data_IF_484191572167
#
_entry.id   IF_484191572167
#
_cell.length_a   1.000
_cell.length_b   1.000
_cell.length_c   1.000
_cell.angle_alpha   90.00
_cell.angle_beta   90.00
_cell.angle_gamma   90.00
#
_symmetry.space_group_name_H-M   'P 1'
#
loop_
_entity.id
_entity.type
_entity.pdbx_description
1 polymer ?
#
# COMPACT_ATOMS: atom_id res chain seq x y z
N UNK A 1 -16.29 11.09 14.28
CA UNK A 1 -16.01 11.11 12.83
C UNK A 1 -15.99 12.45 11.62
N UNK A 2 -17.56 12.79 11.65
CA UNK A 2 -18.00 14.13 10.66
C UNK A 2 -17.06 15.58 10.83
N UNK A 3 -16.25 15.81 12.35
CA UNK A 3 -15.53 16.90 12.82
C UNK A 3 -14.76 16.57 12.25
N UNK A 4 -13.77 15.64 12.10
CA UNK A 4 -12.03 14.95 11.19
C UNK A 4 -12.41 14.98 9.85
N UNK A 5 -13.75 14.19 9.27
CA UNK A 5 -13.68 14.38 7.74
C UNK A 5 -13.84 16.17 7.74
N UNK A 6 -14.64 16.99 7.97
CA UNK A 6 -14.50 18.70 8.00
C UNK A 6 -12.96 19.34 8.04
N UNK A 7 -12.29 18.93 8.57
CA UNK A 7 -10.94 19.21 8.60
C UNK A 7 -10.03 18.86 7.63
N UNK A 8 -10.52 17.57 6.59
CA UNK A 8 -9.34 17.94 5.31
C UNK A 8 -9.84 18.49 4.15
N UNK A 9 -11.09 19.94 4.35
CA UNK A 9 -11.27 20.68 3.61
C UNK A 9 -11.78 20.46 2.32
N UNK A 10 -11.93 18.86 2.09
CA UNK A 10 -12.59 18.66 0.67
C UNK A 10 -13.70 18.17 0.21
N UNK A 11 -14.34 19.07 -0.79
CA UNK A 11 -15.71 19.16 -0.68
C UNK A 11 -16.78 17.88 -1.52
N UNK A 12 -17.57 17.18 -0.37
CA UNK A 12 -18.70 16.17 -1.04
C UNK A 12 -19.70 16.30 -0.34
N UNK A 13 -20.77 15.60 -0.89
CA UNK A 13 -22.21 15.52 -0.86
C UNK A 13 -22.58 15.46 0.21
N UNK A 14 -23.85 15.73 0.86
CA UNK A 14 -24.05 15.09 2.39
C UNK A 14 -24.07 13.16 2.12
N UNK A 15 -24.29 12.39 0.90
CA UNK A 15 -25.01 11.13 0.98
C UNK A 15 -23.37 10.66 0.94
N UNK A 16 -22.79 10.73 0.32
CA UNK A 16 -21.39 10.38 0.12
C UNK A 16 -20.81 10.57 1.82
N UNK A 17 -20.85 11.55 2.55
CA UNK A 17 -20.07 11.70 3.94
C UNK A 17 -20.96 10.66 4.56
N UNK A 18 -22.14 10.70 4.81
CA UNK A 18 -23.14 9.65 5.73
C UNK A 18 -22.70 8.00 4.92
N UNK A 19 -22.34 8.20 3.52
CA UNK A 19 -22.26 6.50 3.60
C UNK A 19 -20.54 6.37 4.07
N UNK A 20 -19.77 7.41 3.94
CA UNK A 20 -18.14 6.92 4.70
C UNK A 20 -17.91 6.83 5.77
N UNK A 21 -19.31 7.66 6.67
CA UNK A 21 -19.32 7.79 8.19
C UNK A 21 -19.93 5.90 8.30
N UNK A 22 -21.03 5.47 7.69
CA UNK A 22 -21.39 4.43 8.02
C UNK A 22 -20.24 3.01 7.32
N UNK A 23 -19.52 3.42 6.43
CA UNK A 23 -18.47 2.43 5.86
C UNK A 23 -17.08 2.21 7.44
N UNK A 24 -16.77 3.72 7.44
CA UNK A 24 -15.25 2.79 8.20
C UNK A 24 -16.40 2.76 9.77
N UNK A 25 -17.29 2.85 9.95
CA UNK A 25 -17.28 2.11 11.65
C UNK A 25 -16.98 2.76 12.81
N UNK A 26 -16.45 3.95 12.97
CA UNK A 26 -16.10 4.48 13.75
C UNK A 26 -14.68 4.34 13.79
N UNK A 27 -14.02 3.91 12.91
CA UNK A 27 -12.15 3.97 12.45
C UNK A 27 -12.12 5.36 11.66
N UNK A 28 -11.48 6.50 12.04
CA UNK A 28 -11.34 8.06 11.07
C UNK A 28 -10.49 7.64 10.83
N UNK A 29 -8.97 6.77 10.71
CA UNK A 29 -8.33 6.28 9.81
C UNK A 29 -8.23 6.03 9.04
N UNK A 30 -9.31 4.45 8.31
CA UNK A 30 -9.93 4.28 7.52
C UNK A 30 -10.66 5.57 6.36
N UNK A 31 -11.36 6.12 7.35
CA UNK A 31 -12.27 6.72 6.93
C UNK A 31 -11.18 8.25 5.67
N UNK A 32 -10.30 8.66 6.50
CA UNK A 32 -9.47 9.78 5.94
C UNK A 32 -8.70 9.23 4.71
N UNK A 33 -8.22 7.45 4.92
CA UNK A 33 -7.38 7.02 3.73
C UNK A 33 -8.23 6.45 2.66
N UNK A 34 -9.63 6.40 2.55
CA UNK A 34 -10.20 5.89 1.89
C UNK A 34 -10.60 7.65 0.98
N UNK A 35 -10.57 8.60 1.60
CA UNK A 35 -11.22 9.79 1.21
C UNK A 35 -9.84 10.17 0.33
N UNK A 36 -8.84 10.81 1.16
CA UNK A 36 -7.34 10.73 0.23
C UNK A 36 -7.11 9.84 -0.76
N UNK A 37 -7.43 8.53 -0.92
CA UNK A 37 -7.01 7.99 -2.00
C UNK A 37 -8.19 7.90 -2.94
N UNK A 38 -9.20 8.21 -2.94
CA UNK A 38 -10.49 8.66 -3.82
C UNK A 38 -9.94 10.36 -4.22
N UNK A 39 -10.06 11.17 -3.89
CA UNK A 39 -9.58 12.80 -4.53
C UNK A 39 -8.10 12.16 -5.05
N UNK A 40 -7.20 11.34 -4.72
CA UNK A 40 -6.10 11.52 -5.68
C UNK A 40 -5.96 10.65 -7.06
N UNK A 41 -7.03 9.53 -7.08
CA UNK A 41 -7.42 8.66 -7.91
C UNK A 41 -8.58 9.55 -8.99
N UNK A 42 -9.77 10.48 -8.07
CA UNK A 42 -10.54 10.75 -8.82
C UNK A 42 -11.10 12.28 -9.30
N UNK A 43 -10.20 12.61 -8.10
CA UNK A 43 -10.25 14.79 -8.18
C UNK A 43 -11.57 14.95 -7.61
N UNK A 44 -12.84 14.10 -7.65
CA UNK A 44 -14.34 14.27 -6.94
C UNK A 44 -14.62 13.35 -6.25
N UNK A 45 -15.46 13.13 -5.25
CA UNK A 45 -15.68 12.75 -4.28
C UNK A 45 -17.26 12.60 -4.42
N UNK A 46 -17.91 11.01 -4.82
CA UNK A 46 -19.26 11.00 -4.83
C UNK A 46 -19.45 9.53 -4.41
N UNK A 47 -20.33 9.09 -3.89
CA UNK A 47 -20.59 7.64 -3.33
C UNK A 47 -20.09 6.29 -4.79
N UNK A 48 -19.97 6.79 -6.20
CA UNK A 48 -19.64 5.71 -7.09
C UNK A 48 -17.97 5.82 -7.20
N UNK A 49 -17.41 6.70 -7.10
CA UNK A 49 -16.00 7.18 -6.31
C UNK A 49 -14.90 6.13 -5.52
N UNK A 50 -16.05 6.68 -4.43
CA UNK A 50 -15.52 6.05 -2.92
C UNK A 50 -15.56 4.61 -3.26
N UNK A 51 -16.71 3.86 -3.71
CA UNK A 51 -16.93 2.61 -4.15
C UNK A 51 -15.92 2.22 -4.63
N UNK A 52 -15.60 2.91 -6.08
CA UNK A 52 -14.58 2.25 -6.94
C UNK A 52 -13.31 2.38 -6.06
N UNK A 53 -13.06 3.76 -5.54
CA UNK A 53 -11.48 3.21 -4.62
C UNK A 53 -11.30 2.08 -3.71
N UNK A 54 -12.70 1.97 -3.20
CA UNK A 54 -12.30 0.45 -2.04
C UNK A 54 -12.17 -0.75 -3.08
N UNK A 55 -13.00 -0.77 -4.21
CA UNK A 55 -12.53 -1.83 -4.86
C UNK A 55 -11.44 -1.66 -5.93
N UNK A 56 -10.65 -0.66 -5.98
CA UNK A 56 -9.06 -0.70 -6.69
C UNK A 56 -8.49 -1.36 -5.90
N UNK A 57 -7.54 -2.57 -6.28
CA UNK A 57 -6.58 -2.90 -6.55
C UNK A 57 -5.59 -2.38 -5.32
N UNK A 58 -5.16 -1.28 -5.75
CA UNK A 58 -4.27 0.22 -5.06
C UNK A 58 -4.13 0.02 -3.78
N UNK A 59 -5.46 -0.54 -2.81
CA UNK A 59 -5.13 -0.15 -1.27
C UNK A 59 -5.00 -1.77 -0.88
N UNK A 60 -4.45 -2.86 -1.66
CA UNK A 60 -3.97 -3.66 -1.30
C UNK A 60 -2.80 -4.15 -0.48
N UNK A 61 -1.96 -2.71 -0.84
CA UNK A 61 -0.49 -2.42 -0.43
C UNK A 61 -0.68 -2.06 0.69
N UNK A 62 -0.86 -2.28 2.19
CA UNK A 62 -0.89 -1.78 3.14
C UNK A 62 0.74 -1.87 3.80
N UNK A 63 1.98 -0.84 3.08
CA UNK A 63 2.72 -0.53 3.65
C UNK A 63 2.99 -0.46 4.75
N UNK A 64 2.19 -0.75 6.00
CA UNK A 64 1.94 -1.03 7.73
C UNK A 64 1.75 -2.14 7.62
N UNK A 65 1.16 -3.17 6.42
CA UNK A 65 0.75 -4.67 7.25
C UNK A 65 1.45 -5.49 6.49
N UNK A 66 0.97 -6.83 6.94
CA UNK A 66 1.26 -7.98 6.59
C UNK A 66 2.11 -8.48 5.62
N UNK A 67 1.73 -7.78 4.42
CA UNK A 67 1.46 -8.16 3.09
C UNK A 67 2.95 -7.59 3.01
N UNK A 68 3.63 -6.12 3.46
CA UNK A 68 4.90 -6.12 3.11
C UNK A 68 6.06 -6.91 3.58
N UNK A 69 5.72 -6.90 4.64
CA UNK A 69 6.84 -7.66 5.46
C UNK A 69 6.78 -8.92 4.84
N UNK A 70 5.90 -10.20 4.56
CA UNK A 70 5.73 -11.29 4.06
C UNK A 70 6.10 -11.03 2.30
N UNK A 71 5.99 -10.05 1.80
CA UNK A 71 6.59 -9.90 0.59
C UNK A 71 7.99 -9.99 0.24
N UNK A 72 8.46 -8.99 1.20
CA UNK A 72 10.15 -8.84 1.36
C UNK A 72 10.91 -9.98 2.00
N UNK A 73 10.51 -10.36 2.73
CA UNK A 73 10.58 -11.69 3.33
C UNK A 73 10.67 -13.09 1.96
N UNK A 74 9.53 -12.63 1.30
CA UNK A 74 9.64 -14.06 0.21
C UNK A 74 10.53 -13.77 -0.81
N UNK A 75 11.10 -11.93 -1.20
CA UNK A 75 12.20 -12.19 -2.05
C UNK A 75 13.71 -12.32 -1.76
N UNK A 76 14.18 -11.95 -0.48
CA UNK A 76 15.32 -12.08 -0.06
C UNK A 76 15.49 -14.19 0.22
N UNK A 77 14.19 -14.55 0.69
CA UNK A 77 14.36 -16.13 0.92
C UNK A 77 14.83 -17.06 -0.84
N UNK A 78 13.81 -16.18 -1.67
CA UNK A 78 14.05 -16.60 -3.01
C UNK A 78 15.76 -16.37 -3.51
N UNK A 79 16.14 -15.35 -3.22
CA UNK A 79 17.56 -15.18 -3.42
C UNK A 79 18.53 -15.95 -2.76
N UNK A 80 18.03 -16.06 -1.61
CA UNK A 80 19.06 -17.11 -0.95
C UNK A 80 18.69 -18.39 -1.45
N UNK A 81 17.55 -19.16 -1.36
CA UNK A 81 17.56 -20.22 -2.24
C UNK A 81 17.76 -20.55 -3.65
N UNK A 82 18.48 -19.39 -4.35
CA UNK A 82 19.09 -19.44 -5.70
C UNK A 82 17.93 -19.33 -6.51
N UNK A 83 16.72 -19.16 -6.44
CA UNK A 83 15.17 -19.01 -6.99
C UNK A 83 14.83 -18.30 -7.95
N UNK A 84 15.66 -17.10 -8.95
CA UNK A 84 15.36 -16.56 -10.00
C UNK A 84 14.28 -16.01 -10.11
N UNK A 85 13.73 -16.44 -10.64
CA UNK A 85 12.60 -16.43 -11.38
C UNK A 85 11.65 -15.95 -9.96
N UNK A 86 11.55 -16.52 -8.95
CA UNK A 86 10.58 -16.13 -8.03
C UNK A 86 11.38 -14.91 -7.49
N UNK A 87 12.32 -14.75 -7.43
CA UNK A 87 12.73 -12.90 -6.82
C UNK A 87 12.72 -12.07 -7.76
N UNK A 88 12.42 -12.15 -9.10
CA UNK A 88 11.89 -11.40 -9.93
C UNK A 88 10.53 -11.23 -10.08
N UNK A 89 9.46 -12.45 -9.45
CA UNK A 89 8.24 -12.37 -9.08
C UNK A 89 8.10 -11.29 -8.19
N UNK A 90 8.57 -11.74 -6.94
CA UNK A 90 8.20 -10.73 -5.61
C UNK A 90 9.06 -9.23 -5.61
N UNK A 91 9.70 -9.28 -6.36
CA UNK A 91 10.70 -8.16 -7.01
C UNK A 91 9.17 -6.66 -7.76
N UNK A 92 8.20 -7.63 -8.86
CA UNK A 92 7.57 -6.88 -9.40
C UNK A 92 6.46 -6.66 -8.53
N UNK A 93 5.76 -7.58 -8.05
CA UNK A 93 4.76 -7.24 -6.84
C UNK A 93 5.39 -6.11 -6.08
N UNK A 94 6.56 -5.98 -5.59
CA UNK A 94 6.42 -4.82 -4.82
C UNK A 94 6.59 -3.75 -5.58
N UNK A 95 7.26 -3.59 -6.80
CA UNK A 95 7.19 -2.46 -7.95
C UNK A 95 5.98 -2.02 -8.03
N UNK A 96 4.84 -2.92 -8.50
CA UNK A 96 3.61 -2.94 -9.58
C UNK A 96 2.49 -2.08 -7.52
N UNK A 97 3.25 -2.53 -6.40
CA UNK A 97 2.28 -1.83 -5.40
C UNK A 97 2.82 -0.39 -4.46
N UNK A 98 4.19 -0.37 -5.44
CA UNK A 98 4.48 1.32 -5.09
C UNK A 98 4.98 1.04 -3.94
N UNK A 99 5.84 -0.03 -3.97
CA UNK A 99 6.97 -0.20 -2.41
C UNK A 99 8.29 1.21 -2.67
N UNK A 100 8.62 1.27 -1.77
CA UNK A 100 9.69 2.66 -1.95
C UNK A 100 11.00 1.56 -2.24
N UNK A 101 11.42 2.13 -3.52
CA UNK A 101 12.62 1.14 -4.11
C UNK A 101 13.70 1.73 -2.85
N UNK A 102 14.27 2.53 -2.18
CA UNK A 102 15.60 2.69 -1.47
C UNK A 102 14.76 1.53 -0.39
N UNK A 103 13.65 1.20 0.07
CA UNK A 103 13.34 -0.03 0.58
C UNK A 103 14.23 -1.15 0.13
N UNK A 104 13.83 -1.29 -1.07
CA UNK A 104 13.93 -2.50 -1.86
C UNK A 104 15.78 -2.19 -1.67
N UNK A 105 16.29 -1.30 -2.08
CA UNK A 105 17.48 -1.10 -2.09
C UNK A 105 18.80 -1.51 -0.90
N UNK A 106 17.80 -1.08 0.01
CA UNK A 106 18.89 -1.00 1.05
C UNK A 106 18.62 -2.68 1.78
N UNK A 107 17.54 -3.64 1.12
CA UNK A 107 17.50 -4.66 1.75
C UNK A 107 18.50 -5.77 0.87
N UNK A 108 18.74 -4.82 -0.28
CA UNK A 108 19.78 -5.66 -1.01
C UNK A 108 20.96 -5.92 -1.06
N UNK A 109 21.43 -4.77 -0.03
CA UNK A 109 22.97 -4.31 0.48
C UNK A 109 22.74 -5.04 1.86
N UNK A 110 21.79 -5.32 2.14
CA UNK A 110 21.93 -6.20 3.44
C UNK A 110 22.32 -7.92 2.65
N UNK A 111 21.27 -8.22 2.06
CA UNK A 111 21.64 -9.76 1.40
C UNK A 111 22.90 -10.00 0.86
N UNK A 112 23.42 -8.67 0.41
CA UNK A 112 25.33 -8.86 -0.30
C UNK A 112 26.10 -8.91 0.47
N UNK A 113 25.69 -8.16 1.67
CA UNK A 113 26.66 -8.27 2.70
C UNK A 113 26.41 -9.53 3.50
N UNK A 114 25.44 -10.55 3.77
CA UNK A 114 25.05 -11.43 4.81
C UNK A 114 25.02 -12.37 4.31
N UNK A 115 24.61 -12.59 3.08
CA UNK A 115 24.08 -14.05 2.08
C UNK A 115 25.22 -14.28 1.34
N UNK A 116 25.92 -13.42 0.79
CA UNK A 116 26.94 -13.64 -0.66
C UNK A 116 27.89 -13.21 0.31
N UNK A 117 28.20 -12.04 0.82
CA UNK A 117 29.52 -11.93 1.64
C UNK A 117 30.86 -11.94 0.90
N UNK A 118 32.11 -12.99 1.39
CA UNK A 118 33.45 -12.84 1.01
C UNK A 118 33.09 -13.93 -0.26
N UNK A 119 31.90 -14.90 -0.26
CA UNK A 119 32.07 -15.64 -1.56
C UNK A 119 32.49 -15.03 -2.73
N UNK A 120 31.53 -13.72 -2.71
CA UNK A 120 31.50 -12.59 -3.85
C UNK A 120 31.95 -11.47 -4.03
N UNK A 121 32.99 -10.80 -3.64
CA UNK A 121 32.79 -9.46 -2.88
C UNK A 121 32.96 -8.50 -4.09
#
# INVERSE_FOLDING_TARGET
>A
MAKIIKRTGLKMDKVSRDWLINMADGDARQAITVLENTQRLYGKITIETLKDTLQSKFLRYDKKGEAHYNIISAFIKSMRAGQPDAAIYYLARMVEAGEDPLFIARRMVVFASEDIGLAQP
#
